data_IF_913985958339
#
_entry.id   IF_913985958339
#
_cell.length_a   1.000
_cell.length_b   1.000
_cell.length_c   1.000
_cell.angle_alpha   90.00
_cell.angle_beta   90.00
_cell.angle_gamma   90.00
#
_symmetry.space_group_name_H-M   'P 1'
#
loop_
_entity.id
_entity.type
_entity.pdbx_description
1 polymer ?
#
# COMPACT_ATOMS: atom_id res chain seq x y z
N UNK A 1 25.04 3.51 -19.08
CA UNK A 1 24.08 4.37 -19.70
C UNK A 1 23.03 4.05 -20.43
N UNK A 2 23.55 3.99 -21.59
CA UNK A 2 22.36 3.77 -22.95
C UNK A 2 21.93 1.78 -22.83
N UNK A 3 22.63 1.25 -22.16
CA UNK A 3 22.22 -0.15 -22.60
C UNK A 3 20.79 -0.50 -21.58
N UNK A 4 20.66 -0.17 -20.44
CA UNK A 4 19.37 -0.53 -19.62
C UNK A 4 18.24 0.28 -20.57
N UNK A 5 18.29 1.35 -20.88
CA UNK A 5 17.59 2.51 -21.19
C UNK A 5 16.61 1.36 -23.14
N UNK A 6 17.45 1.06 -23.84
CA UNK A 6 17.81 0.25 -25.06
C UNK A 6 16.89 -1.16 -24.12
N UNK A 7 17.13 -1.65 -23.08
CA UNK A 7 16.65 -3.19 -22.59
C UNK A 7 15.35 -2.46 -22.69
N UNK A 8 15.21 -1.83 -21.58
CA UNK A 8 13.62 -1.01 -21.57
C UNK A 8 12.69 -1.01 -22.59
N UNK A 9 13.26 -0.40 -23.75
CA UNK A 9 12.35 -0.16 -25.00
C UNK A 9 12.27 -1.59 -25.84
N UNK A 10 13.14 -2.62 -25.88
CA UNK A 10 13.20 -3.80 -26.18
C UNK A 10 11.98 -4.64 -26.00
N UNK A 11 12.05 -4.69 -24.33
CA UNK A 11 10.83 -5.41 -23.75
C UNK A 11 9.30 -4.41 -23.72
N UNK A 12 9.52 -3.00 -23.72
CA UNK A 12 7.89 -2.32 -24.34
C UNK A 12 7.82 -2.82 -25.42
N UNK A 13 8.76 -2.63 -26.66
CA UNK A 13 8.14 -3.43 -27.93
C UNK A 13 7.42 -4.71 -28.18
N UNK A 14 8.71 -5.47 -27.36
CA UNK A 14 8.09 -6.85 -27.56
C UNK A 14 6.63 -7.25 -26.78
N UNK A 15 6.24 -6.49 -25.51
CA UNK A 15 5.10 -6.75 -24.94
C UNK A 15 4.01 -5.64 -25.40
N UNK A 16 4.44 -4.92 -25.97
CA UNK A 16 3.10 -3.46 -26.55
C UNK A 16 2.87 -2.80 -25.57
N UNK A 17 3.87 -2.46 -24.75
CA UNK A 17 4.03 -0.98 -23.55
C UNK A 17 3.79 -1.68 -22.53
N UNK A 18 3.90 -3.24 -22.33
CA UNK A 18 3.19 -3.36 -20.63
C UNK A 18 4.53 -4.23 -20.20
N UNK A 19 4.90 -3.99 -19.27
CA UNK A 19 6.57 -4.88 -18.68
C UNK A 19 6.01 -5.55 -17.84
N UNK A 20 6.19 -7.40 -17.48
CA UNK A 20 5.98 -7.97 -16.62
C UNK A 20 7.15 -8.15 -15.56
N UNK A 21 6.83 -8.04 -14.07
CA UNK A 21 6.90 -7.60 -12.63
C UNK A 21 7.28 -8.90 -12.01
N UNK A 22 8.26 -9.02 -11.26
CA UNK A 22 8.37 -10.15 -10.53
C UNK A 22 8.13 -10.19 -9.04
N UNK A 23 7.62 -10.44 -8.28
CA UNK A 23 7.36 -10.17 -6.82
C UNK A 23 8.51 -9.15 -5.92
N UNK A 24 7.92 -8.30 -5.20
CA UNK A 24 9.39 -7.64 -4.30
C UNK A 24 8.88 -8.34 -2.47
N UNK A 25 9.37 -9.18 -2.34
CA UNK A 25 9.11 -9.53 -0.56
C UNK A 25 10.24 -9.05 -0.02
N UNK A 26 9.31 -8.68 1.02
CA UNK A 26 9.50 -7.97 2.51
C UNK A 26 9.49 -8.32 3.95
N UNK A 27 11.01 -8.92 4.50
CA UNK A 27 10.54 -9.56 5.55
C UNK A 27 10.53 -8.75 6.96
N UNK A 28 9.91 -8.74 7.89
CA UNK A 28 9.74 -7.84 8.77
C UNK A 28 10.46 -8.79 10.55
N UNK A 29 11.10 -8.38 11.62
CA UNK A 29 11.57 -9.09 12.38
C UNK A 29 10.47 -8.97 13.83
N UNK A 30 9.98 -8.08 13.52
CA UNK A 30 9.04 -8.24 15.03
C UNK A 30 7.66 -8.18 15.07
N UNK A 31 7.18 -9.43 13.84
CA UNK A 31 5.74 -10.08 14.14
C UNK A 31 6.11 -11.06 12.85
N UNK A 32 5.21 -12.13 14.11
CA UNK A 32 4.92 -13.07 12.67
C UNK A 32 4.32 -13.58 11.83
N UNK A 33 4.44 -14.02 10.47
CA UNK A 33 3.68 -13.74 9.66
C UNK A 33 2.31 -14.59 9.73
N UNK A 34 1.10 -14.07 8.42
CA UNK A 34 -0.23 -14.47 8.71
C UNK A 34 0.03 -16.16 7.72
N UNK A 35 0.97 -15.96 6.86
CA UNK A 35 1.22 -17.51 5.94
C UNK A 35 -0.06 -17.33 5.14
N UNK A 36 -0.35 -16.12 4.37
CA UNK A 36 -1.69 -16.41 3.78
C UNK A 36 -1.17 -15.91 1.98
N UNK A 37 0.29 -15.00 2.47
CA UNK A 37 1.14 -14.83 0.81
C UNK A 37 0.99 -15.63 -0.29
N UNK A 38 0.85 -17.13 -0.19
CA UNK A 38 0.84 -18.22 -1.24
C UNK A 38 2.74 -18.92 -0.99
N UNK A 39 3.65 -18.26 -0.41
CA UNK A 39 4.76 -19.25 -0.16
C UNK A 39 4.49 -20.22 0.73
N UNK A 40 5.36 -21.12 0.11
CA UNK A 40 6.07 -22.37 0.75
C UNK A 40 6.05 -21.98 1.85
N UNK A 41 6.04 -22.98 3.37
CA UNK A 41 6.13 -22.92 4.70
C UNK A 41 7.29 -22.52 4.86
N UNK A 42 8.77 -23.28 4.45
CA UNK A 42 9.62 -22.74 4.39
C UNK A 42 10.37 -22.11 4.06
N UNK A 43 9.67 -21.06 3.18
CA UNK A 43 9.78 -19.62 2.67
C UNK A 43 10.03 -18.18 3.21
N UNK A 44 8.89 -18.25 4.38
CA UNK A 44 8.59 -17.50 5.63
C UNK A 44 10.18 -17.07 6.18
N UNK A 45 10.47 -17.69 6.62
CA UNK A 45 11.70 -17.33 7.55
C UNK A 45 12.75 -17.53 6.95
N UNK A 46 13.59 -16.05 7.03
CA UNK A 46 14.69 -15.60 6.35
C UNK A 46 15.70 -15.05 7.18
N UNK A 47 15.97 -15.98 8.39
CA UNK A 47 17.02 -15.81 9.77
C UNK A 47 16.77 -14.64 10.27
N UNK A 48 17.96 -13.83 10.55
CA UNK A 48 17.78 -12.55 11.38
C UNK A 48 16.88 -11.28 10.96
N UNK A 49 16.59 -11.95 9.23
CA UNK A 49 15.73 -10.65 8.74
C UNK A 49 13.85 -11.11 9.47
N UNK A 50 13.58 -11.96 9.98
CA UNK A 50 12.53 -12.41 10.56
C UNK A 50 11.89 -13.08 9.32
N UNK A 51 10.46 -12.64 9.26
CA UNK A 51 9.80 -13.70 8.64
C UNK A 51 8.94 -12.21 7.09
N UNK A 52 9.05 -13.21 5.88
CA UNK A 52 8.53 -12.70 5.10
C UNK A 52 7.36 -12.25 5.52
N UNK A 53 5.91 -11.11 5.56
CA UNK A 53 5.33 -10.75 5.69
C UNK A 53 4.80 -9.71 4.46
N UNK A 54 5.36 -9.53 3.58
CA UNK A 54 4.61 -8.17 2.92
C UNK A 54 5.28 -8.83 1.61
N UNK A 55 4.25 -8.35 0.32
CA UNK A 55 4.81 -8.31 -1.19
C UNK A 55 4.61 -6.67 -1.38
N UNK A 56 5.45 -6.33 -1.82
CA UNK A 56 5.09 -5.26 -2.60
C UNK A 56 5.30 -5.17 -4.17
N UNK A 57 4.19 -4.95 -4.46
CA UNK A 57 4.12 -4.53 -5.91
C UNK A 57 4.54 -3.27 -6.98
N UNK A 58 5.20 -3.73 -7.92
CA UNK A 58 5.53 -2.71 -8.66
C UNK A 58 6.07 -1.33 -7.84
N UNK A 59 7.21 -1.57 -7.12
CA UNK A 59 7.74 -0.73 -6.10
C UNK A 59 9.42 -0.37 -6.60
N UNK A 60 9.19 1.10 -6.87
CA UNK A 60 10.41 1.64 -6.76
C UNK A 60 11.08 2.21 -5.46
N UNK A 61 10.44 1.73 -4.24
CA UNK A 61 10.72 1.76 -2.91
C UNK A 61 11.68 1.09 -2.37
N UNK A 62 12.28 1.08 -1.70
CA UNK A 62 13.51 0.77 -0.71
C UNK A 62 12.94 0.55 0.47
N UNK A 63 12.86 -0.82 0.67
CA UNK A 63 12.26 -0.95 2.18
C UNK A 63 13.39 -0.97 3.34
N UNK A 64 13.29 -0.17 4.53
CA UNK A 64 13.63 0.24 5.69
C UNK A 64 14.07 -0.43 6.65
N UNK A 65 14.80 -1.95 6.30
CA UNK A 65 14.98 -2.73 7.04
C UNK A 65 16.63 -2.23 7.87
N UNK A 66 16.71 -2.79 9.16
CA UNK A 66 17.89 -2.81 9.68
C UNK A 66 18.91 -3.59 9.17
N UNK A 67 18.59 -4.60 8.80
CA UNK A 67 19.32 -6.03 7.96
C UNK A 67 18.46 -6.23 6.59
N UNK A 68 19.29 -6.70 5.56
CA UNK A 68 18.81 -7.27 4.25
C UNK A 68 19.67 -6.87 3.35
N UNK A 69 18.77 -7.12 2.02
CA UNK A 69 19.44 -7.31 0.75
C UNK A 69 19.49 -5.73 0.14
N UNK A 70 20.16 -5.05 -0.16
CA UNK A 70 20.30 -3.78 -0.81
C UNK A 70 19.30 -3.36 -1.88
N UNK A 71 18.23 -4.04 -2.41
CA UNK A 71 17.19 -4.28 -3.52
C UNK A 71 15.86 -4.66 -2.49
N UNK A 72 16.19 -4.56 -1.41
CA UNK A 72 14.66 -4.95 -0.79
C UNK A 72 13.65 -4.56 -0.57
N UNK A 73 12.47 -4.80 -1.05
CA UNK A 73 11.18 -3.80 -1.13
C UNK A 73 11.23 -3.45 -3.37
N UNK A 74 12.54 -3.40 -3.76
CA UNK A 74 12.03 -3.04 -4.82
C UNK A 74 11.64 -3.88 -5.96
N UNK A 75 11.44 -3.73 -6.87
CA UNK A 75 10.53 -4.84 -7.95
C UNK A 75 11.75 -5.00 -9.32
N UNK A 76 11.37 -6.11 -9.69
CA UNK A 76 12.19 -6.33 -10.97
C UNK A 76 11.37 -6.69 -11.80
N UNK A 77 11.78 -6.48 -13.09
CA UNK A 77 11.10 -6.32 -14.56
C UNK A 77 11.53 -7.75 -15.17
N UNK A 78 10.89 -8.75 -15.14
CA UNK A 78 11.00 -9.93 -16.18
C UNK A 78 11.12 -9.98 -17.46
N UNK A 79 12.55 -9.85 -17.93
CA UNK A 79 12.72 -10.03 -19.50
C UNK A 79 12.44 -11.75 -20.17
N UNK A 80 12.43 -12.61 -19.54
CA UNK A 80 12.20 -13.85 -19.52
C UNK A 80 13.55 -14.80 -19.96
N UNK A 81 14.76 -13.95 -20.19
CA UNK A 81 16.12 -14.44 -20.16
C UNK A 81 16.45 -14.30 -19.58
N UNK A 82 16.83 -14.31 -18.21
CA UNK A 82 16.67 -14.26 -17.13
C UNK A 82 17.79 -12.56 -16.90
N UNK A 83 17.68 -11.76 -17.65
CA UNK A 83 18.33 -10.62 -17.35
C UNK A 83 17.79 -9.23 -17.06
N UNK A 84 17.13 -9.20 -16.05
CA UNK A 84 16.09 -8.71 -15.40
C UNK A 84 16.99 -7.39 -14.53
N UNK A 85 16.32 -6.62 -14.94
CA UNK A 85 16.25 -5.20 -14.17
C UNK A 85 15.83 -5.06 -13.15
N UNK A 86 15.91 -3.93 -12.08
CA UNK A 86 14.97 -2.96 -11.26
C UNK A 86 14.36 -2.23 -12.10
N UNK A 87 13.31 -2.07 -11.94
CA UNK A 87 12.22 -1.35 -12.24
C UNK A 87 12.23 0.65 -11.74
N UNK A 88 13.12 0.60 -10.65
CA UNK A 88 13.00 1.90 -9.99
C UNK A 88 14.01 2.40 -11.19
N UNK A 89 15.30 1.60 -11.11
CA UNK A 89 16.28 1.96 -11.91
C UNK A 89 15.59 2.07 -13.76
N UNK A 90 15.12 1.26 -14.10
CA UNK A 90 14.41 1.60 -15.72
C UNK A 90 13.50 3.43 -15.51
N UNK A 91 12.75 3.35 -14.43
CA UNK A 91 11.86 4.39 -14.55
C UNK A 91 12.67 5.92 -14.26
N UNK A 92 14.07 5.63 -13.73
CA UNK A 92 15.03 6.74 -13.73
C UNK A 92 15.43 6.78 -14.83
N UNK A 93 15.87 5.78 -16.02
CA UNK A 93 16.76 6.01 -17.12
C UNK A 93 15.67 6.52 -18.46
N UNK A 94 14.47 5.87 -17.71
CA UNK A 94 13.62 5.89 -19.24
C UNK A 94 12.08 6.65 -18.64
N UNK A 95 12.08 8.04 -18.01
CA UNK A 95 10.92 8.36 -17.72
C UNK A 95 9.49 8.68 -18.30
N UNK A 96 10.02 8.86 -19.66
CA UNK A 96 9.30 9.10 -20.49
C UNK A 96 8.65 8.03 -21.19
N UNK A 97 9.25 7.12 -21.81
CA UNK A 97 8.55 5.62 -21.96
C UNK A 97 7.92 5.40 -21.36
N UNK A 98 8.14 5.05 -19.68
CA UNK A 98 7.02 4.76 -18.81
C UNK A 98 5.86 5.55 -18.48
N UNK A 99 6.15 6.56 -17.69
CA UNK A 99 5.24 7.46 -16.76
C UNK A 99 4.46 8.39 -18.07
N UNK A 100 4.87 8.51 -19.16
CA UNK A 100 4.84 9.61 -20.05
C UNK A 100 5.69 11.20 -19.94
N UNK A 101 5.89 11.77 -20.80
CA UNK A 101 6.16 13.26 -20.80
C UNK A 101 5.93 14.24 -20.09
N UNK A 102 4.37 14.24 -19.62
CA UNK A 102 4.04 15.44 -19.11
C UNK A 102 3.79 14.76 -17.41
N UNK A 103 3.82 13.76 -17.20
CA UNK A 103 3.63 13.16 -15.74
C UNK A 103 5.31 12.86 -15.22
N UNK A 104 6.20 12.69 -16.31
CA UNK A 104 7.71 12.56 -15.99
C UNK A 104 8.42 14.00 -15.69
N UNK A 105 7.99 14.94 -15.80
CA UNK A 105 8.59 16.32 -15.57
C UNK A 105 7.88 16.47 -14.25
N UNK A 106 6.82 16.31 -13.73
CA UNK A 106 6.08 17.01 -12.48
C UNK A 106 6.30 15.76 -11.29
N UNK A 107 6.69 14.37 -11.29
CA UNK A 107 7.01 13.62 -10.47
C UNK A 107 8.26 12.85 -10.95
N UNK A 108 9.27 12.38 -9.60
CA UNK A 108 10.58 11.96 -10.12
C UNK A 108 10.22 10.57 -9.76
N UNK A 109 9.13 9.33 -9.95
CA UNK A 109 8.83 8.14 -10.17
C UNK A 109 6.97 7.72 -9.89
N UNK A 110 6.81 6.87 -9.75
CA UNK A 110 5.58 6.63 -9.81
C UNK A 110 4.89 6.97 -8.83
N UNK A 111 5.12 7.59 -7.53
CA UNK A 111 5.08 8.21 -6.51
C UNK A 111 3.87 7.95 -5.83
N UNK A 112 3.94 6.28 -5.74
CA UNK A 112 3.23 5.38 -4.51
C UNK A 112 3.73 4.15 -4.16
N UNK A 113 3.50 3.33 -3.40
CA UNK A 113 3.81 1.86 -3.25
C UNK A 113 2.72 1.43 -2.81
N UNK A 114 2.39 0.08 -3.74
CA UNK A 114 1.63 -0.83 -3.34
C UNK A 114 1.97 -1.94 -2.59
N UNK A 115 1.45 -2.57 -1.63
CA UNK A 115 1.88 -4.03 -1.34
C UNK A 115 0.20 -5.01 -0.55
N UNK A 116 0.93 -6.15 -0.63
CA UNK A 116 0.20 -7.05 0.47
C UNK A 116 0.63 -6.64 1.71
N UNK A 117 0.22 -7.15 2.76
CA UNK A 117 0.78 -7.18 4.40
C UNK A 117 -0.29 -8.36 4.92
N UNK A 118 0.50 -9.25 5.17
CA UNK A 118 0.17 -10.46 6.16
C UNK A 118 0.86 -10.87 7.23
N UNK A 119 0.30 -10.53 8.66
CA UNK A 119 0.36 -10.80 9.62
C UNK A 119 -0.11 -11.59 10.72
N UNK A 120 0.35 -12.36 11.27
CA UNK A 120 -0.37 -13.42 12.47
C UNK A 120 -0.59 -12.80 13.36
N UNK A 121 -0.77 -11.15 13.90
CA UNK A 121 -0.40 -10.86 14.87
C UNK A 121 -1.09 -9.03 14.53
N UNK A 122 -1.23 -8.72 15.74
CA UNK A 122 -2.27 -7.24 15.05
C UNK A 122 -0.63 -6.25 15.22
N UNK A 123 -0.77 -5.48 13.87
CA UNK A 123 0.55 -3.93 13.96
C UNK A 123 0.53 -3.35 15.32
N UNK A 124 1.78 -3.18 15.50
CA UNK A 124 1.73 -2.31 16.68
C UNK A 124 1.08 -0.87 16.77
N UNK A 125 0.50 -0.42 17.63
CA UNK A 125 -0.33 1.07 17.59
C UNK A 125 0.75 1.84 16.91
N UNK A 126 0.30 2.69 15.74
CA UNK A 126 1.59 3.82 15.22
C UNK A 126 1.01 4.79 14.97
N UNK A 127 2.17 5.88 13.71
CA UNK A 127 1.42 6.60 13.27
C UNK A 127 2.62 6.80 12.09
N UNK A 128 1.88 7.18 10.82
CA UNK A 128 3.00 8.32 9.78
C UNK A 128 3.38 9.64 10.01
N UNK A 129 4.33 9.93 9.96
CA UNK A 129 4.99 11.36 10.16
C UNK A 129 3.87 12.45 8.62
N UNK A 130 3.13 13.25 9.63
CA UNK A 130 2.74 14.14 8.29
C UNK A 130 3.71 14.59 7.93
N UNK A 131 2.85 15.76 6.35
CA UNK A 131 4.60 16.21 5.56
C UNK A 131 5.78 17.07 6.00
N UNK A 132 5.15 17.48 7.33
CA UNK A 132 6.50 19.00 7.92
C UNK A 132 7.18 17.46 8.62
N UNK A 133 6.40 16.67 9.48
CA UNK A 133 7.38 15.90 10.24
C UNK A 133 8.46 15.64 9.41
N UNK A 134 8.08 14.71 8.58
CA UNK A 134 8.53 13.92 7.03
C UNK A 134 9.75 14.34 6.87
N UNK A 135 9.32 15.62 6.23
CA UNK A 135 10.51 16.87 5.87
C UNK A 135 11.72 16.95 6.63
N UNK A 136 11.77 17.26 8.40
CA UNK A 136 12.50 17.48 8.84
C UNK A 136 13.86 15.63 8.40
N UNK A 137 13.42 14.52 8.74
CA UNK A 137 14.27 13.42 8.70
C UNK A 137 14.53 13.08 6.77
N UNK A 138 13.67 14.08 5.93
CA UNK A 138 14.18 13.92 4.70
C UNK A 138 13.66 12.63 3.73
N UNK A 139 12.22 12.51 4.44
CA UNK A 139 11.16 11.60 3.85
C UNK A 139 10.12 12.04 3.56
N UNK A 140 9.29 11.30 2.89
CA UNK A 140 7.81 11.78 2.60
C UNK A 140 7.18 11.39 3.20
N UNK A 141 5.68 12.15 3.44
CA UNK A 141 4.79 11.71 4.46
C UNK A 141 4.07 10.78 4.00
N UNK A 142 3.14 9.62 4.14
CA UNK A 142 2.11 8.38 4.23
C UNK A 142 1.30 8.67 4.53
N UNK A 143 0.29 8.94 3.46
CA UNK A 143 -1.18 8.80 3.77
C UNK A 143 -1.16 7.43 3.24
N UNK A 144 -2.28 6.39 3.73
CA UNK A 144 -2.57 5.14 2.88
C UNK A 144 -4.22 4.70 2.90
N UNK A 145 -4.17 3.33 2.15
CA UNK A 145 -5.33 3.77 1.78
C UNK A 145 -5.32 1.81 2.20
N UNK A 146 -6.68 0.63 2.66
CA UNK A 146 -6.95 -0.24 2.89
C UNK A 146 -7.77 -0.74 2.34
N UNK A 147 -7.19 -2.10 1.01
CA UNK A 147 -8.82 -3.12 0.95
C UNK A 147 -8.51 -4.34 1.56
N UNK A 148 -9.65 -4.83 2.03
CA UNK A 148 -9.78 -6.51 2.59
C UNK A 148 -10.15 -7.29 1.31
N UNK A 149 -9.12 -7.96 0.53
CA UNK A 149 -10.04 -8.28 -0.22
C UNK A 149 -10.76 -9.71 -0.02
N UNK A 150 -12.07 -10.31 -0.94
CA UNK A 150 -13.06 -10.91 -0.70
C UNK A 150 -12.25 -12.44 -0.97
N UNK A 151 -12.73 -13.40 0.49
CA UNK A 151 -12.63 -14.85 -0.17
C UNK A 151 -11.19 -14.94 0.87
N UNK A 152 -10.58 -14.05 1.91
CA UNK A 152 -9.46 -14.23 2.94
C UNK A 152 -9.88 -13.97 4.41
N UNK A 153 -9.41 -14.88 4.91
CA UNK A 153 -9.89 -14.98 6.49
C UNK A 153 -9.15 -14.10 7.20
N UNK A 154 -10.16 -13.39 7.77
CA UNK A 154 -9.36 -11.78 8.48
C UNK A 154 -8.30 -11.78 9.88
N UNK A 155 -8.67 -13.50 10.27
CA UNK A 155 -7.39 -14.05 11.42
C UNK A 155 -8.20 -13.85 12.10
N UNK A 156 -7.79 -13.89 14.18
CA UNK A 156 -7.96 -13.78 14.87
C UNK A 156 -8.07 -12.42 15.68
N UNK A 157 -7.51 -11.44 14.88
CA UNK A 157 -7.74 -9.79 15.18
C UNK A 157 -8.41 -9.38 13.98
N UNK A 158 -9.91 -9.12 13.77
CA UNK A 158 -10.49 -8.93 12.51
C UNK A 158 -10.65 -7.63 12.29
N UNK A 159 -10.01 -6.68 13.13
CA UNK A 159 -10.56 -5.42 13.69
C UNK A 159 -9.36 -4.69 13.50
N UNK A 160 -9.30 -3.72 13.02
CA UNK A 160 -8.29 -2.18 13.25
C UNK A 160 -8.66 -1.00 14.26
N UNK A 161 -7.86 -0.72 14.87
CA UNK A 161 -7.79 0.10 15.53
C UNK A 161 -7.27 1.71 15.10
N UNK A 162 -8.26 2.37 15.26
CA UNK A 162 -8.38 4.12 14.61
C UNK A 162 -8.55 5.13 15.72
N UNK A 163 -7.36 5.81 15.31
CA UNK A 163 -7.63 7.10 16.30
C UNK A 163 -7.26 6.59 17.97
N UNK A 164 -8.22 7.84 18.19
CA UNK A 164 -8.59 7.90 20.09
C UNK A 164 -9.76 8.13 20.21
N UNK A 165 -10.61 7.96 21.90
CA UNK A 165 -11.93 8.18 22.28
C UNK A 165 -11.85 9.74 21.71
N UNK A 166 -12.74 10.43 21.23
CA UNK A 166 -13.63 11.76 21.20
C UNK A 166 -13.24 12.43 21.91
N UNK A 167 -13.32 12.34 23.05
CA UNK A 167 -12.93 13.26 24.52
C UNK A 167 -11.79 13.30 24.90
N UNK A 168 -10.06 12.48 24.15
CA UNK A 168 -9.08 12.63 24.58
C UNK A 168 -8.71 13.80 24.00
N UNK A 169 -9.06 13.91 22.43
CA UNK A 169 -8.51 14.83 21.42
C UNK A 169 -9.90 16.24 22.11
N UNK A 170 -11.26 16.42 22.09
CA UNK A 170 -11.93 17.35 22.46
C UNK A 170 -11.59 18.19 23.88
N UNK A 171 -10.86 17.23 24.82
CA UNK A 171 -10.75 17.92 26.48
C UNK A 171 -9.22 17.90 26.33
N UNK A 172 -8.84 17.77 24.91
CA UNK A 172 -6.96 17.65 25.19
C UNK A 172 -6.16 16.99 25.76
N UNK A 173 -6.57 15.65 26.31
CA UNK A 173 -6.31 15.06 27.36
C UNK A 173 -5.07 14.03 26.45
N UNK A 174 -4.01 14.57 26.08
CA UNK A 174 -2.99 14.10 25.18
C UNK A 174 -1.87 13.18 26.40
N UNK A 175 -2.02 13.79 27.29
CA UNK A 175 -1.19 13.29 28.32
C UNK A 175 -1.38 11.68 29.01
N UNK A 176 -2.63 11.10 28.48
CA UNK A 176 -3.12 9.82 29.17
C UNK A 176 -2.57 8.86 28.22
N UNK A 177 -1.76 9.27 27.03
CA UNK A 177 -0.41 8.40 26.38
C UNK A 177 0.37 8.86 26.65
N UNK A 178 0.84 9.24 27.22
CA UNK A 178 2.43 9.97 27.22
C UNK A 178 2.76 9.24 28.01
N UNK A 179 2.13 8.81 29.52
CA UNK A 179 2.49 7.94 30.73
C UNK A 179 2.93 6.65 29.93
N UNK A 180 2.27 5.71 29.25
CA UNK A 180 2.64 4.58 28.43
C UNK A 180 3.77 4.40 27.09
N UNK A 181 3.85 5.97 26.94
CA UNK A 181 5.58 6.27 25.75
C UNK A 181 6.33 6.42 26.87
N UNK A 182 6.53 6.90 28.33
CA UNK A 182 7.49 7.34 28.91
C UNK A 182 7.70 5.66 29.66
N UNK A 183 6.74 4.92 29.96
CA UNK A 183 6.71 3.56 30.69
C UNK A 183 7.41 2.46 30.45
N UNK A 184 7.01 2.34 28.56
CA UNK A 184 6.71 1.42 27.99
C UNK A 184 7.27 -0.17 28.01
N UNK A 185 6.41 -0.56 28.67
CA UNK A 185 5.99 -1.57 29.36
C UNK A 185 5.16 -2.76 28.70
N UNK A 186 4.17 -1.97 28.40
CA UNK A 186 2.95 -2.72 27.96
C UNK A 186 1.80 -2.58 26.85
N UNK A 187 0.69 -2.75 26.69
CA UNK A 187 -0.04 -2.29 25.17
C UNK A 187 -1.39 -2.03 25.81
N UNK A 188 -1.22 -1.09 27.22
CA UNK A 188 -2.16 -0.53 27.63
C UNK A 188 -2.86 0.82 27.11
N UNK A 189 -1.82 1.30 26.52
CA UNK A 189 -1.96 2.35 25.71
C UNK A 189 -3.51 2.26 24.19
N UNK A 190 -3.48 1.05 23.91
CA UNK A 190 -5.08 0.52 22.95
C UNK A 190 -5.93 0.69 23.70
N UNK A 191 -6.22 0.61 25.27
CA UNK A 191 -7.63 1.28 26.08
C UNK A 191 -8.13 2.55 25.76
N UNK A 192 -7.32 3.37 24.76
CA UNK A 192 -7.75 4.65 23.92
C UNK A 192 -7.79 4.81 23.22
N UNK A 193 -8.05 3.77 21.95
CA UNK A 193 -8.05 3.67 20.79
C UNK A 193 -9.51 3.14 20.78
N UNK A 194 -10.06 3.48 19.53
CA UNK A 194 -11.21 2.93 18.92
C UNK A 194 -10.87 1.72 17.83
N UNK A 195 -11.83 0.60 17.93
CA UNK A 195 -11.35 -0.18 17.08
C UNK A 195 -13.08 -0.37 15.87
N UNK A 196 -12.76 -0.66 14.68
CA UNK A 196 -13.27 -0.80 13.57
C UNK A 196 -13.53 -2.67 13.08
N UNK A 197 -14.27 -3.26 13.21
CA UNK A 197 -14.66 -4.57 12.06
C UNK A 197 -13.92 -4.32 10.86
N UNK A 198 -12.69 -4.50 10.61
CA UNK A 198 -12.83 -5.24 8.75
C UNK A 198 -13.54 -6.00 8.09
N UNK A 199 -13.84 -5.26 7.10
CA UNK A 199 -15.06 -6.12 6.57
C UNK A 199 -14.80 -6.54 5.20
N UNK A 200 -14.88 -7.48 4.71
CA UNK A 200 -14.14 -7.88 3.16
C UNK A 200 -14.38 -7.41 1.90
N UNK A 201 -14.23 -6.57 1.17
CA UNK A 201 -14.84 -6.33 -0.23
C UNK A 201 -14.58 -4.50 0.19
N UNK A 202 -14.36 -4.17 1.48
CA UNK A 202 -14.13 -2.87 1.94
C UNK A 202 -13.24 -2.49 2.10
N UNK A 203 -12.51 -1.02 2.37
CA UNK A 203 -11.68 -0.68 3.04
C UNK A 203 -11.69 0.75 3.87
N UNK A 204 -10.24 1.42 4.23
CA UNK A 204 -10.07 2.66 4.61
C UNK A 204 -9.46 3.94 4.15
N UNK A 205 -9.57 4.76 4.44
CA UNK A 205 -8.60 5.80 3.96
C UNK A 205 -7.94 6.63 5.22
N UNK A 206 -6.54 6.52 5.66
CA UNK A 206 -5.69 6.68 6.79
C UNK A 206 -4.83 7.94 6.17
N UNK A 207 -5.46 9.55 6.66
CA UNK A 207 -4.42 10.71 6.22
C UNK A 207 -3.00 10.12 7.51
N UNK A 208 -2.06 10.57 6.78
CA UNK A 208 -0.69 10.56 7.80
C UNK A 208 -1.26 11.42 9.57
N UNK A 209 -0.45 10.69 10.29
CA UNK A 209 -0.99 11.27 11.80
C UNK A 209 -1.79 10.61 12.83
N UNK A 210 -2.39 10.07 11.51
CA UNK A 210 -3.66 9.04 12.08
C UNK A 210 -2.83 8.16 12.84
N UNK A 211 -3.11 8.00 13.79
CA UNK A 211 -2.65 6.75 15.10
C UNK A 211 -3.87 5.70 14.93
N UNK A 212 -3.14 4.28 13.97
CA UNK A 212 -3.52 3.25 13.82
C UNK A 212 -3.34 2.06 14.04
N UNK A 213 -3.60 0.83 14.51
CA UNK A 213 -2.91 -0.74 14.79
C UNK A 213 -4.35 -1.93 13.70
N UNK A 214 -3.43 -1.94 12.47
CA UNK A 214 -4.25 -3.16 11.28
C UNK A 214 -3.94 -4.44 12.46
N UNK A 215 -5.13 -4.76 12.43
CA UNK A 215 -5.08 -6.49 12.80
C UNK A 215 -4.96 -7.22 12.01
N UNK A 216 -5.36 -8.39 11.73
CA UNK A 216 -4.82 -9.65 11.14
C UNK A 216 -5.66 -10.17 9.87
N UNK A 217 -6.56 -9.13 9.29
CA UNK A 217 -6.88 -9.18 8.24
C UNK A 217 -5.89 -9.32 7.19
N UNK A 218 -5.56 -10.20 6.11
CA UNK A 218 -4.49 -9.86 5.02
C UNK A 218 -5.03 -8.82 4.17
N UNK A 219 -3.97 -7.42 4.37
CA UNK A 219 -4.70 -6.05 3.17
C UNK A 219 -3.87 -5.88 2.08
N UNK A 220 -4.52 -5.97 1.14
CA UNK A 220 -3.39 -4.57 0.23
C UNK A 220 -3.82 -3.06 0.59
N UNK A 221 -2.66 -2.97 0.65
CA UNK A 221 -2.16 -1.57 1.19
C UNK A 221 -1.71 -0.54 -0.02
N UNK A 222 -2.55 0.52 -0.57
CA UNK A 222 -2.13 1.92 -1.58
C UNK A 222 -1.30 3.02 -1.11
N UNK A 223 -0.16 3.55 -0.64
CA UNK A 223 0.20 4.51 0.27
C UNK A 223 1.01 5.14 -0.48
N UNK A 224 1.32 6.51 -0.33
CA UNK A 224 2.26 7.58 -0.73
C UNK A 224 3.53 6.60 -1.37
N UNK A 225 4.89 6.85 -1.63
CA UNK A 225 6.06 6.31 -1.83
C UNK A 225 7.00 6.83 -0.50
N UNK A 226 6.40 5.95 0.67
CA UNK A 226 7.60 6.16 1.73
C UNK A 226 7.29 5.28 2.51
N UNK A 227 8.31 4.99 3.56
CA UNK A 227 8.10 3.75 4.61
C UNK A 227 8.43 4.49 5.98
N UNK A 228 7.97 5.24 6.23
CA UNK A 228 7.88 6.51 7.43
C UNK A 228 7.11 5.50 8.53
N UNK A 229 7.43 5.81 9.91
CA UNK A 229 6.86 5.71 10.56
C UNK A 229 7.16 6.08 12.14
N UNK A 230 6.25 5.95 13.03
CA UNK A 230 6.48 5.91 14.69
C UNK A 230 5.58 5.04 15.73
N UNK A 231 6.66 4.18 15.83
CA UNK A 231 5.79 2.85 16.58
C UNK A 231 5.33 3.68 18.16
N UNK A 232 3.92 3.49 19.46
CA UNK A 232 3.85 3.95 19.92
C UNK A 232 3.39 2.81 21.04
N UNK A 233 3.27 1.72 20.46
CA UNK A 233 2.72 0.55 21.57
C UNK A 233 4.30 0.07 21.68
N UNK A 234 3.98 -0.63 23.19
CA UNK A 234 5.50 -1.23 23.41
C UNK A 234 5.47 -2.64 23.90
N UNK A 235 4.63 -3.32 24.21
CA UNK A 235 4.41 -4.60 24.14
C UNK A 235 3.21 -5.53 22.76
N UNK A 236 3.82 -6.08 22.11
CA UNK A 236 2.99 -6.57 20.99
C UNK A 236 3.48 -8.16 20.57
N UNK A 237 2.57 -8.65 20.64
CA UNK A 237 2.39 -10.08 20.12
C UNK A 237 3.45 -11.04 21.50
N UNK A 238 3.41 -10.81 22.30
CA UNK A 238 3.95 -11.26 23.62
C UNK A 238 5.56 -10.56 24.15
N UNK A 239 6.07 -9.51 23.44
CA UNK A 239 7.04 -9.25 23.22
C UNK A 239 6.96 -7.51 23.25
N UNK A 240 8.37 -7.09 24.11
CA UNK A 240 8.45 -5.84 24.61
C UNK A 240 9.22 -5.38 23.19
N UNK A 241 8.73 -4.46 21.99
CA UNK A 241 9.57 -4.03 20.77
C UNK A 241 10.23 -2.68 21.26
N UNK A 242 11.57 -2.45 20.37
CA UNK A 242 12.49 -1.69 20.90
C UNK A 242 11.93 -0.17 20.93
N UNK A 243 12.34 0.55 22.05
CA UNK A 243 11.42 2.08 22.26
C UNK A 243 12.37 2.89 21.09
N UNK A 244 13.18 2.35 20.01
CA UNK A 244 13.62 3.33 19.58
C UNK A 244 12.66 3.03 18.19
N UNK A 245 12.00 2.68 18.02
CA UNK A 245 10.95 2.34 16.93
C UNK A 245 9.93 3.32 17.20
N UNK A 246 9.86 3.89 18.41
CA UNK A 246 9.20 4.85 18.77
C UNK A 246 9.66 6.29 18.43
N UNK A 247 10.97 6.68 18.04
CA UNK A 247 11.85 7.75 17.17
C UNK A 247 12.30 7.81 16.38
N UNK A 248 11.72 6.21 15.67
CA UNK A 248 12.61 5.90 14.17
C UNK A 248 12.42 7.20 13.05
N UNK A 249 11.65 7.72 12.76
CA UNK A 249 11.46 9.05 12.19
C UNK A 249 11.12 10.02 12.55
N UNK A 250 11.69 10.59 14.11
CA UNK A 250 11.29 11.54 14.74
C UNK A 250 12.60 12.20 14.60
N UNK A 251 12.66 13.81 14.15
CA UNK A 251 13.69 14.63 14.34
C UNK A 251 14.33 14.66 15.56
N UNK A 252 15.99 14.12 15.47
CA UNK A 252 16.86 14.63 16.65
C UNK A 252 16.81 15.64 17.57
N UNK A 253 16.38 16.93 17.03
CA UNK A 253 16.29 17.85 17.86
C UNK A 253 15.19 18.33 18.72
N UNK A 254 13.41 17.44 18.24
CA UNK A 254 12.40 17.57 18.71
C UNK A 254 12.50 16.58 19.64
N UNK A 255 12.98 15.38 19.34
CA UNK A 255 13.32 14.03 20.48
C UNK A 255 14.08 14.52 21.38
N UNK A 256 15.74 15.99 21.60
CA UNK A 256 16.22 16.28 22.40
C UNK A 256 15.33 17.31 23.41
N UNK A 257 14.46 17.55 22.39
CA UNK A 257 13.72 18.84 23.58
C UNK A 257 12.50 18.34 24.24
N UNK A 258 12.08 17.77 23.32
CA UNK A 258 10.13 17.00 23.70
C UNK A 258 10.43 15.89 24.60
N UNK A 259 11.80 14.81 24.04
CA UNK A 259 11.36 13.01 24.58
C UNK A 259 10.34 13.04 23.71
N UNK A 260 9.66 11.89 24.27
CA UNK A 260 8.09 11.16 23.91
C UNK A 260 7.32 12.06 23.82
N UNK A 261 6.75 13.74 24.50
CA UNK A 261 6.46 14.78 23.74
C UNK A 261 6.10 14.63 22.11
N UNK A 262 7.01 14.67 21.95
CA UNK A 262 7.85 14.71 20.46
C UNK A 262 6.38 14.17 19.20
N UNK A 263 6.70 13.20 19.79
CA UNK A 263 5.09 11.85 19.13
C UNK A 263 4.03 12.36 19.16
N UNK A 264 3.69 12.86 20.63
CA UNK A 264 2.28 13.31 20.72
C UNK A 264 1.83 14.74 19.79
N UNK A 265 3.28 15.89 19.53
CA UNK A 265 2.84 16.57 18.61
C UNK A 265 2.44 16.60 17.21
N UNK A 266 3.32 15.35 16.37
CA UNK A 266 3.18 15.03 15.28
C UNK A 266 1.40 14.03 15.25
N UNK A 267 0.72 14.19 16.17
CA UNK A 267 -0.46 13.38 15.85
C UNK A 267 -1.21 14.69 15.55
N UNK A 268 -2.26 14.21 14.27
CA UNK A 268 -3.29 14.39 13.95
C UNK A 268 -4.50 14.26 14.86
N UNK A 269 -4.77 14.88 15.78
CA UNK A 269 -5.49 15.09 17.20
C UNK A 269 -7.22 15.13 16.77
N UNK A 270 -7.31 15.98 15.64
CA UNK A 270 -8.39 16.65 15.12
C UNK A 270 -9.10 15.68 14.76
N UNK A 271 -8.47 14.44 13.45
CA UNK A 271 -9.05 13.38 12.59
C UNK A 271 -8.62 12.63 13.26
N UNK A 272 -7.71 12.22 14.32
CA UNK A 272 -7.77 10.86 15.55
C UNK A 272 -8.75 11.57 16.90
N UNK A 273 -9.63 12.12 16.86
CA UNK A 273 -10.86 11.90 17.71
C UNK A 273 -11.97 12.21 17.44
N UNK A 274 -12.09 12.71 15.80
CA UNK A 274 -13.46 12.51 15.03
C UNK A 274 -14.34 11.51 15.25
N UNK A 275 -15.45 11.96 16.08
CA UNK A 275 -16.75 11.04 16.20
C UNK A 275 -17.71 10.63 15.07
N UNK A 276 -17.06 10.93 13.83
CA UNK A 276 -17.58 10.17 12.64
C UNK A 276 -16.19 10.14 11.58
N UNK A 277 -15.15 9.09 12.51
CA UNK A 277 -14.13 8.54 11.44
C UNK A 277 -14.70 7.34 11.03
N UNK A 278 -15.42 6.47 10.87
CA UNK A 278 -15.96 5.54 10.41
C UNK A 278 -16.38 5.94 8.65
N UNK A 279 -17.20 7.22 9.13
CA UNK A 279 -17.96 7.55 7.88
C UNK A 279 -17.15 8.38 7.16
N UNK A 280 -16.61 9.19 7.98
CA UNK A 280 -15.45 9.96 6.99
C UNK A 280 -14.01 9.30 6.25
N UNK A 281 -13.89 7.93 6.73
CA UNK A 281 -12.40 7.52 6.25
C UNK A 281 -13.09 6.18 5.62
N UNK A 282 -13.81 5.17 5.97
CA UNK A 282 -14.92 4.28 5.23
C UNK A 282 -14.73 4.21 3.58
N UNK A 283 -13.95 3.36 2.98
CA UNK A 283 -14.24 3.05 1.29
C UNK A 283 -15.23 1.98 1.18
N UNK A 284 -16.37 2.31 0.96
CA UNK A 284 -17.18 1.17 0.22
C UNK A 284 -16.81 1.09 -1.44
N UNK A 285 -16.73 0.22 -2.21
CA UNK A 285 -16.62 0.21 -3.61
C UNK A 285 -17.78 0.97 -4.41
N UNK A 286 -17.16 2.26 -5.41
CA UNK A 286 -18.17 2.72 -6.04
C UNK A 286 -17.86 2.65 -7.60
N UNK A 287 -18.79 2.29 -8.25
CA UNK A 287 -18.87 2.25 -9.45
C UNK A 287 -18.41 3.09 -10.41
N UNK A 288 -17.42 2.80 -11.69
CA UNK A 288 -16.91 3.59 -12.85
C UNK A 288 -17.77 3.43 -13.90
N UNK A 289 -18.80 3.87 -13.47
CA UNK A 289 -20.36 3.78 -14.11
C UNK A 289 -19.72 4.03 -16.20
N UNK A 290 -18.81 4.76 -16.34
CA UNK A 290 -18.39 4.85 -17.62
C UNK A 290 -17.37 4.03 -18.11
N UNK A 291 -17.28 2.68 -17.40
CA UNK A 291 -16.65 1.78 -17.30
C UNK A 291 -17.35 0.38 -17.59
N UNK A 292 -18.95 0.53 -17.59
CA UNK A 292 -19.75 -0.67 -17.39
C UNK A 292 -20.04 -1.26 -19.04
N UNK A 293 -19.25 -2.32 -18.77
CA UNK A 293 -19.43 -3.30 -19.93
C UNK A 293 -20.28 -4.06 -19.72
N UNK A 294 -21.16 -5.41 -21.24
CA UNK A 294 -21.58 -6.07 -20.91
C UNK A 294 -20.86 -7.37 -20.21
N UNK A 295 -19.64 -7.34 -19.95
CA UNK A 295 -18.49 -8.70 -19.91
C UNK A 295 -18.25 -8.11 -18.65
N UNK A 296 -18.47 -6.85 -18.07
CA UNK A 296 -17.34 -6.61 -17.19
C UNK A 296 -17.30 -5.10 -16.61
N UNK A 297 -16.78 -4.78 -14.97
CA UNK A 297 -17.02 -2.79 -14.43
C UNK A 297 -15.75 -2.99 -13.83
N UNK A 298 -15.74 -1.70 -13.78
CA UNK A 298 -14.57 -1.23 -12.53
C UNK A 298 -15.52 -0.80 -11.43
N UNK A 299 -14.64 -0.23 -10.26
CA UNK A 299 -15.05 0.01 -8.82
C UNK A 299 -13.71 0.83 -8.12
N UNK A 300 -14.22 2.11 -8.08
CA UNK A 300 -12.95 2.41 -6.94
C UNK A 300 -12.82 1.97 -5.67
N UNK A 301 -11.89 1.84 -5.11
CA UNK A 301 -11.24 0.84 -4.07
C UNK A 301 -10.87 1.49 -3.46
N UNK A 302 -9.80 2.59 -3.68
CA UNK A 302 -8.50 3.88 -3.03
C UNK A 302 -9.04 4.73 -3.84
N UNK A 303 -9.99 5.87 -3.09
CA UNK A 303 -10.14 7.35 -3.61
C UNK A 303 -9.99 8.32 -2.52
N UNK A 304 -10.87 9.48 -1.94
CA UNK A 304 -10.65 10.46 -1.10
C UNK A 304 -9.79 11.00 -1.08
N UNK A 305 -8.90 11.03 -1.85
CA UNK A 305 -7.55 11.45 -2.03
C UNK A 305 -6.43 11.49 -3.47
N UNK A 306 -6.21 13.17 -4.07
CA UNK A 306 -5.13 12.62 -4.96
C UNK A 306 -3.94 12.25 -5.41
N UNK A 307 -2.95 11.39 -4.01
CA UNK A 307 -1.76 11.50 -3.69
C UNK A 307 -1.75 10.01 -4.46
N UNK A 308 -2.80 8.96 -4.49
CA UNK A 308 -2.55 8.12 -5.33
C UNK A 308 -4.27 7.49 -5.60
N UNK A 309 -4.73 6.45 -6.27
CA UNK A 309 -5.72 5.89 -6.77
C UNK A 309 -5.64 4.43 -6.79
N UNK A 310 -6.86 3.96 -6.74
CA UNK A 310 -7.19 2.59 -7.20
C UNK A 310 -8.62 1.85 -7.82
N UNK A 311 -8.25 0.89 -8.91
CA UNK A 311 -9.93 0.46 -9.06
C UNK A 311 -9.66 -0.78 -8.75
N UNK A 312 -10.53 -1.94 -8.69
CA UNK A 312 -10.88 -3.46 -8.50
C UNK A 312 -11.89 -3.50 -10.01
N UNK A 313 -10.95 -4.02 -11.13
CA UNK A 313 -11.47 -4.79 -12.66
C UNK A 313 -12.76 -6.08 -12.33
N UNK A 314 -13.54 -6.52 -12.68
CA UNK A 314 -14.41 -7.74 -12.71
C UNK A 314 -14.54 -8.06 -14.21
N UNK A 315 -13.79 -9.11 -14.80
CA UNK A 315 -14.56 -9.62 -16.21
C UNK A 315 -14.96 -10.56 -15.95
N UNK A 316 -15.99 -11.37 -16.12
CA UNK A 316 -16.97 -12.37 -16.35
C UNK A 316 -16.34 -13.55 -16.79
N UNK A 317 -16.69 -14.48 -16.63
CA UNK A 317 -16.24 -15.81 -16.85
C UNK A 317 -16.47 -15.70 -18.59
N UNK A 318 -15.37 -16.16 -19.51
CA UNK A 318 -15.44 -16.27 -21.48
C UNK A 318 -15.45 -14.71 -21.49
N UNK A 319 -15.55 -13.38 -21.06
CA UNK A 319 -15.99 -11.99 -21.07
C UNK A 319 -14.79 -11.38 -21.42
N UNK A 320 -15.00 -10.22 -22.49
CA UNK A 320 -13.98 -9.68 -22.90
C UNK A 320 -14.40 -8.05 -22.30
N UNK A 321 -13.24 -7.42 -22.18
CA UNK A 321 -13.75 -6.30 -21.45
C UNK A 321 -12.01 -5.18 -22.16
N UNK A 322 -13.09 -4.11 -22.57
CA UNK A 322 -12.29 -2.51 -23.02
C UNK A 322 -11.54 -1.79 -22.02
N UNK A 323 -10.50 -1.54 -21.60
CA UNK A 323 -9.71 -0.90 -20.76
C UNK A 323 -9.08 0.53 -20.80
N UNK A 324 -9.29 1.41 -20.75
CA UNK A 324 -8.66 2.87 -21.01
C UNK A 324 -8.51 3.24 -19.73
N UNK A 325 -7.21 3.64 -19.03
CA UNK A 325 -6.84 4.76 -18.53
C UNK A 325 -6.16 5.82 -18.62
N UNK A 326 -5.75 6.98 -17.61
CA UNK A 326 -5.27 8.27 -17.64
C UNK A 326 -3.53 8.24 -17.79
N UNK A 327 -3.41 7.37 -17.47
CA UNK A 327 -1.84 7.10 -17.67
C UNK A 327 -1.38 6.27 -16.76
N UNK A 328 -0.19 5.80 -16.32
CA UNK A 328 0.78 4.87 -16.08
C UNK A 328 0.33 4.40 -14.84
N UNK A 329 0.45 2.80 -14.73
CA UNK A 329 -0.35 2.10 -13.64
C UNK A 329 0.08 0.76 -13.61
N UNK A 330 0.07 0.06 -12.50
CA UNK A 330 0.39 -1.42 -12.27
C UNK A 330 -0.96 -2.16 -11.82
N UNK A 331 -0.88 -3.51 -12.33
CA UNK A 331 -2.06 -4.52 -11.91
C UNK A 331 -1.36 -5.59 -11.00
N UNK A 332 -2.70 -5.67 -10.14
CA UNK A 332 -2.23 -7.02 -9.56
C UNK A 332 -3.59 -7.96 -9.87
N UNK A 333 -2.83 -9.38 -10.12
CA UNK A 333 -4.31 -10.53 -10.61
C UNK A 333 -4.66 -10.75 -9.33
N UNK A 334 -5.62 -10.86 -8.99
CA UNK A 334 -6.24 -10.88 -7.60
C UNK A 334 -6.84 -12.72 -7.60
N UNK A 335 -7.79 -12.87 -8.78
CA UNK A 335 -8.57 -14.03 -9.27
C UNK A 335 -8.80 -14.23 -10.43
N UNK A 336 -8.70 -15.48 -10.58
CA UNK A 336 -8.67 -16.04 -12.13
C UNK A 336 -7.67 -16.11 -12.70
N UNK A 337 -8.14 -16.44 -14.27
CA UNK A 337 -7.01 -16.19 -15.05
C UNK A 337 -7.21 -15.72 -16.50
N UNK A 338 -6.43 -15.03 -17.72
CA UNK A 338 -6.86 -14.41 -18.94
C UNK A 338 -5.42 -13.89 -19.62
N UNK A 339 -6.24 -13.25 -20.61
CA UNK A 339 -5.17 -12.14 -21.05
C UNK A 339 -5.34 -10.83 -20.30
N UNK A 340 -4.00 -9.70 -19.93
CA UNK A 340 -4.00 -8.21 -20.42
C UNK A 340 -3.22 -7.91 -21.38
N UNK A 341 -4.25 -7.64 -22.13
CA UNK A 341 -3.40 -6.75 -24.19
C UNK A 341 -2.57 -8.30 -24.61
N UNK A 342 -2.95 -9.21 -24.38
CA UNK A 342 -2.21 -10.29 -25.31
C UNK A 342 -1.49 -11.03 -24.21
N UNK A 343 -0.83 -10.51 -23.19
CA UNK A 343 -0.17 -11.20 -21.73
C UNK A 343 -0.71 -11.62 -21.16
N UNK A 344 -0.53 -13.01 -21.42
CA UNK A 344 -1.27 -14.07 -20.26
C UNK A 344 -0.88 -13.72 -18.82
N UNK A 345 -1.88 -13.79 -17.86
CA UNK A 345 -2.00 -13.24 -16.67
C UNK A 345 -2.63 -14.40 -15.69
N UNK A 346 -2.39 -14.54 -14.18
CA UNK A 346 -3.10 -15.76 -13.96
C UNK A 346 -2.81 -15.60 -12.09
N UNK A 347 -3.66 -15.35 -11.03
CA UNK A 347 -3.42 -14.93 -9.96
C UNK A 347 -2.87 -15.78 -9.05
N UNK A 348 -1.83 -15.88 -8.03
CA UNK A 348 -1.07 -16.52 -7.66
C UNK A 348 -0.15 -17.18 -8.49
N UNK A 349 0.19 -16.67 -9.50
CA UNK A 349 0.93 -17.48 -9.96
C UNK A 349 1.98 -15.90 -10.55
N UNK A 350 3.23 -16.27 -9.46
CA UNK A 350 4.02 -15.18 -9.31
C UNK A 350 4.92 -14.52 -10.45
N UNK A 351 4.77 -15.34 -11.84
CA UNK A 351 5.41 -15.22 -12.70
C UNK A 351 4.24 -14.50 -13.77
N UNK A 352 3.21 -13.90 -13.57
CA UNK A 352 2.18 -14.14 -13.97
C UNK A 352 1.35 -13.25 -13.79
N UNK A 353 0.49 -12.66 -12.17
CA UNK A 353 0.11 -11.57 -11.52
C UNK A 353 0.10 -10.12 -11.68
N UNK A 354 1.66 -10.11 -11.83
CA UNK A 354 2.01 -8.50 -11.85
C UNK A 354 2.12 -8.34 -13.16
N UNK A 355 1.73 -7.03 -13.53
CA UNK A 355 2.06 -5.85 -14.53
C UNK A 355 2.45 -4.39 -14.67
N UNK A 356 3.16 -3.89 -14.71
CA UNK A 356 2.82 -2.36 -15.10
C UNK A 356 2.63 -2.21 -16.69
N UNK A 357 1.65 -1.25 -16.78
CA UNK A 357 0.62 -0.63 -18.43
C UNK A 357 1.50 0.72 -18.09
N UNK A 358 2.86 1.22 -19.32
CA UNK A 358 3.23 2.35 -20.05
C UNK A 358 2.06 3.39 -19.89
N UNK A 359 2.35 4.52 -19.90
CA UNK A 359 1.60 5.54 -19.87
C UNK A 359 0.66 5.52 -21.42
N UNK A 360 1.62 5.57 -22.63
CA UNK A 360 1.13 5.58 -23.56
C UNK A 360 0.54 4.33 -24.10
N UNK A 361 0.33 3.14 -23.60
CA UNK A 361 -0.51 1.84 -23.25
C UNK A 361 -2.06 2.08 -22.94
N UNK A 362 -1.61 2.55 -21.52
CA UNK A 362 -2.70 2.80 -20.16
C UNK A 362 -4.00 3.55 -21.35
N UNK A 363 -3.57 4.56 -21.84
CA UNK A 363 -4.59 5.94 -22.73
C UNK A 363 -5.13 5.29 -24.02
N UNK A 364 -4.86 4.42 -24.05
CA UNK A 364 -5.60 3.33 -25.81
C UNK A 364 -6.15 2.43 -25.34
N UNK A 365 -7.27 1.79 -25.49
CA UNK A 365 -7.98 0.53 -25.61
C UNK A 365 -7.17 -0.25 -25.49
N UNK A 366 -7.15 -1.26 -24.19
CA UNK A 366 -6.34 -2.82 -24.34
C UNK A 366 -7.67 -3.63 -24.07
N UNK A 367 -7.40 -4.90 -24.17
CA UNK A 367 -8.17 -5.66 -24.39
C UNK A 367 -7.81 -6.51 -23.17
N UNK A 368 -9.04 -6.76 -21.63
CA UNK A 368 -8.46 -7.99 -21.00
C UNK A 368 -9.72 -9.00 -21.10
N UNK A 369 -9.52 -10.31 -21.27
CA UNK A 369 -9.89 -11.73 -21.57
C UNK A 369 -10.01 -12.03 -20.43
N UNK A 370 -11.21 -12.74 -20.08
CA UNK A 370 -10.94 -13.87 -19.03
C UNK A 370 -11.22 -14.95 -19.54
N UNK A 371 -10.20 -15.90 -19.39
CA UNK A 371 -10.11 -17.31 -19.82
C UNK A 371 -10.29 -18.21 -18.72
N UNK A 372 -10.58 -17.98 -17.40
CA UNK A 372 -11.17 -18.78 -16.29
C UNK A 372 -12.22 -19.18 -16.58
N UNK A 373 -13.01 -20.44 -15.31
CA UNK A 373 -14.51 -20.50 -15.39
C UNK A 373 -15.04 -19.53 -14.23
N UNK A 374 -14.15 -18.48 -13.60
CA UNK A 374 -14.52 -17.57 -12.47
C UNK A 374 -14.33 -16.36 -12.97
N UNK A 375 -15.08 -15.37 -12.45
CA UNK A 375 -15.17 -13.92 -12.35
C UNK A 375 -13.23 -13.78 -11.91
N UNK A 376 -12.85 -12.79 -13.72
CA UNK A 376 -11.34 -12.36 -13.28
C UNK A 376 -11.42 -11.18 -12.61
N UNK A 377 -10.49 -10.94 -11.62
CA UNK A 377 -10.49 -9.96 -10.30
C UNK A 377 -8.73 -9.45 -10.18
N UNK A 378 -9.10 -7.74 -11.08
CA UNK A 378 -7.60 -7.48 -11.07
C UNK A 378 -7.66 -6.02 -10.28
N UNK A 379 -7.26 -6.00 -9.47
CA UNK A 379 -6.55 -4.41 -9.17
C UNK A 379 -5.55 -3.53 -9.69
N UNK A 380 -6.17 -2.40 -9.87
CA UNK A 380 -4.94 -1.23 -10.51
C UNK A 380 -4.80 -0.11 -9.26
N UNK A 381 -3.15 0.00 -9.29
CA UNK A 381 -2.93 1.05 -8.90
C UNK A 381 -2.33 2.24 -9.29
N UNK A 382 -2.51 3.52 -9.34
CA UNK A 382 -2.33 4.34 -9.73
C UNK A 382 -1.52 5.47 -9.15
N UNK A 383 -0.65 6.16 -9.51
CA UNK A 383 0.09 7.27 -8.62
C UNK A 383 -0.74 8.60 -8.79
N UNK A 384 -0.21 9.38 -7.89
CA UNK A 384 -0.59 11.15 -7.37
C UNK A 384 -0.92 11.70 -9.19
N UNK A 385 -1.81 12.12 -9.44
CA UNK A 385 -2.73 13.39 -10.22
C UNK A 385 -2.68 12.41 -11.25
N UNK A 386 -2.99 11.17 -11.38
CA UNK A 386 -3.39 10.19 -12.98
C UNK A 386 -5.02 10.58 -12.73
N UNK A 387 -6.06 10.19 -11.80
CA UNK A 387 -6.95 10.35 -11.54
C UNK A 387 -7.65 11.88 -10.65
N UNK A 388 -7.90 12.67 -11.16
CA UNK A 388 -8.21 13.67 -10.74
C UNK A 388 -9.91 13.67 -10.19
N UNK A 389 -10.98 12.72 -10.98
CA UNK A 389 -12.31 12.69 -10.91
C UNK A 389 -12.37 11.56 -10.07
N UNK A 390 -11.32 11.18 -9.21
CA UNK A 390 -12.07 10.35 -7.88
C UNK A 390 -13.03 10.53 -7.19
N UNK A 391 -14.29 9.63 -6.99
CA UNK A 391 -15.60 10.18 -5.73
C UNK A 391 -14.42 10.44 -4.39
N UNK A 392 -15.22 11.14 -4.03
CA UNK A 392 -14.77 11.74 -2.51
C UNK A 392 -16.34 11.29 -1.42
N UNK A 393 -15.74 11.22 -0.19
CA UNK A 393 -16.45 10.35 0.90
C UNK A 393 -17.26 12.19 1.56
N UNK A 394 -18.48 11.92 1.68
CA UNK A 394 -19.07 13.15 2.12
C UNK A 394 -18.37 13.18 3.93
N UNK A 395 -17.82 14.53 3.83
CA UNK A 395 -17.98 14.50 5.25
C UNK A 395 -18.37 15.10 6.03
N UNK A 396 -18.69 14.03 7.34
CA UNK A 396 -19.36 14.73 8.56
C UNK A 396 -18.84 15.55 9.35
N UNK A 397 -19.70 16.26 10.06
CA UNK A 397 -18.90 17.31 11.50
C UNK A 397 -19.73 17.15 12.78
N UNK A 398 -18.99 16.97 13.53
CA UNK A 398 -19.87 17.29 14.96
C UNK A 398 -21.05 18.52 15.28
#
# INVERSE_FOLDING_TARGET
MNNLKEKVLNELEKNGGVLRLKPAWVARDFLPPGKRLGLAEEDYFVGQRGYITERWIASVTKADNRVGPADEGLSYVSTGDGEDFLLKDAVAQAPDLIMGTEYAKNHNGLGRLAKIYDFGARIPYHIHQMENDAAKVGRNSKDEAYYFPEGVDTGPHPETFFGVHPYIAIEKKYDLLLSHLEDWKDDLILKHARAYLNVTGEGFFLPSGVLHAPGTALTIELQEDSDVFAMLQALNAGKIISKDLLFKDVCKEDREKNKERAILDQIDWDVCGDPYFYENHHLSPVLVEETKQDGGQEHWIYYNTTKFSGKKLIVKPGATFSSVDKGVYNILVWKGSGTYDGVPIEAGNFEADELLITHERAIRPLEVKNTSKQDLQIIKFFGPDINKDIPKIKQYKP
#
